data_IF_121201422340
#
_entry.id   IF_121201422340
#
_cell.length_a   1.000
_cell.length_b   1.000
_cell.length_c   1.000
_cell.angle_alpha   90.00
_cell.angle_beta   90.00
_cell.angle_gamma   90.00
#
_symmetry.space_group_name_H-M   'P 1'
#
loop_
_entity.id
_entity.type
_entity.pdbx_description
1 polymer ?
#
# COMPACT_ATOMS: atom_id res chain seq x y z
N UNK A 1 17.54 -3.60 -20.98
CA UNK A 1 17.89 -3.29 -19.88
C UNK A 1 19.70 -2.98 -19.98
N UNK A 2 20.27 -1.78 -19.93
CA UNK A 2 21.41 -2.01 -19.73
C UNK A 2 22.13 -1.84 -18.31
N UNK A 3 22.99 -2.49 -18.13
CA UNK A 3 23.51 -2.73 -16.35
C UNK A 3 24.23 -1.62 -16.45
N UNK A 4 23.66 -1.17 -14.93
CA UNK A 4 24.24 0.68 -14.55
C UNK A 4 25.42 0.81 -14.44
N UNK A 5 25.51 1.86 -14.59
CA UNK A 5 26.75 2.67 -14.29
C UNK A 5 27.88 1.76 -13.17
N UNK A 6 28.61 1.73 -12.50
CA UNK A 6 29.58 1.16 -11.38
C UNK A 6 28.82 2.18 -10.58
N UNK A 7 28.15 0.78 -9.68
CA UNK A 7 27.12 1.79 -8.19
C UNK A 7 27.42 0.83 -7.01
N UNK A 8 28.45 2.24 -6.56
CA UNK A 8 28.87 1.47 -4.71
C UNK A 8 28.06 1.59 -3.62
N UNK A 9 26.88 1.84 -4.00
CA UNK A 9 26.00 1.78 -3.03
C UNK A 9 25.41 -0.21 -2.77
N UNK A 10 25.67 -0.85 -3.98
CA UNK A 10 25.26 -2.21 -3.75
C UNK A 10 25.81 -2.81 -2.88
N UNK A 11 24.99 -3.60 -1.75
CA UNK A 11 25.67 -4.07 -0.18
C UNK A 11 27.17 -5.33 -1.13
N UNK A 12 28.25 -5.13 -0.75
CA UNK A 12 28.78 -6.55 -1.21
C UNK A 12 29.01 -7.48 0.51
N UNK A 13 29.21 -7.25 1.50
CA UNK A 13 29.10 -7.62 2.85
C UNK A 13 28.09 -8.09 3.30
N UNK A 14 28.65 -9.08 4.38
CA UNK A 14 27.51 -9.78 4.95
C UNK A 14 26.52 -8.90 5.97
N UNK A 15 27.70 -7.80 6.45
CA UNK A 15 27.02 -6.82 7.39
C UNK A 15 26.02 -5.93 6.92
N UNK A 16 26.95 -5.23 6.03
CA UNK A 16 25.93 -4.29 5.33
C UNK A 16 24.54 -5.10 4.73
N UNK A 17 24.55 -6.24 4.29
CA UNK A 17 23.29 -7.03 3.67
C UNK A 17 22.44 -7.11 5.37
N UNK A 18 23.32 -7.31 6.02
CA UNK A 18 21.72 -7.52 7.71
C UNK A 18 21.67 -5.80 7.69
N UNK A 19 22.11 -4.85 8.00
CA UNK A 19 21.85 -3.60 8.13
C UNK A 19 20.77 -3.12 7.25
N UNK A 20 20.61 -3.73 5.61
CA UNK A 20 19.56 -3.30 5.45
C UNK A 20 18.53 -3.92 5.10
N UNK A 21 18.58 -5.43 5.39
CA UNK A 21 17.07 -6.34 6.44
C UNK A 21 16.61 -5.57 7.58
N UNK A 22 17.62 -4.96 8.57
CA UNK A 22 17.09 -4.34 9.69
C UNK A 22 16.09 -3.14 9.15
N UNK A 23 16.61 -2.46 8.13
CA UNK A 23 15.99 -1.46 7.82
C UNK A 23 14.54 -1.59 7.43
N UNK A 24 14.75 -2.88 6.34
CA UNK A 24 13.29 -3.53 5.34
C UNK A 24 12.10 -3.80 6.16
N UNK A 25 12.71 -4.83 7.43
CA UNK A 25 11.84 -4.75 8.95
C UNK A 25 11.59 -3.70 9.55
N UNK A 26 12.27 -2.56 10.26
CA UNK A 26 11.81 -1.46 10.49
C UNK A 26 10.54 -1.16 9.50
N UNK A 27 10.60 -0.83 8.61
CA UNK A 27 10.26 0.09 7.38
C UNK A 27 8.20 -0.88 7.50
N UNK A 28 8.46 -2.30 7.34
CA UNK A 28 7.29 -3.45 7.25
C UNK A 28 6.56 -2.75 8.28
N UNK A 29 7.52 -3.13 9.71
CA UNK A 29 6.48 -2.67 11.30
C UNK A 29 5.97 -1.41 11.75
N UNK A 30 6.52 -0.07 10.65
CA UNK A 30 6.25 1.02 11.26
C UNK A 30 4.85 1.06 10.96
N UNK A 31 4.23 1.52 11.68
CA UNK A 31 2.70 2.13 11.70
C UNK A 31 2.75 4.02 12.02
N UNK A 32 3.76 4.60 11.99
CA UNK A 32 3.54 6.25 12.25
C UNK A 32 2.94 6.84 11.29
N UNK A 33 3.38 6.27 10.23
CA UNK A 33 2.56 7.50 9.14
C UNK A 33 2.15 6.65 7.78
N UNK A 34 0.93 5.68 8.74
CA UNK A 34 0.34 4.95 7.74
C UNK A 34 -1.02 5.45 6.29
N UNK A 35 -0.79 5.37 5.27
CA UNK A 35 -1.80 5.60 4.32
C UNK A 35 -2.98 5.48 4.72
N UNK A 36 -3.31 4.32 5.29
CA UNK A 36 -4.81 3.22 5.25
C UNK A 36 -5.18 3.73 6.86
N UNK A 37 -6.75 3.50 6.86
CA UNK A 37 -7.05 3.60 7.67
C UNK A 37 -6.69 2.50 9.45
N UNK A 38 -6.07 3.32 10.18
CA UNK A 38 -5.61 2.73 11.32
C UNK A 38 -6.55 1.93 11.91
N UNK A 39 -7.57 2.49 12.54
CA UNK A 39 -8.78 1.79 13.13
C UNK A 39 -9.51 0.80 13.04
N UNK A 40 -9.54 0.39 11.88
CA UNK A 40 -10.01 -0.53 11.32
C UNK A 40 -9.37 -2.18 12.02
N UNK A 41 -10.51 -3.07 12.24
CA UNK A 41 -10.50 -4.00 12.65
C UNK A 41 -9.36 -4.79 11.96
N UNK A 42 -9.18 -5.20 10.54
CA UNK A 42 -7.81 -5.49 10.35
C UNK A 42 -7.17 -5.32 10.04
N UNK A 43 -6.71 -4.01 10.01
CA UNK A 43 -5.41 -2.96 10.56
C UNK A 43 -5.19 -3.24 11.58
N UNK A 44 -5.98 -3.23 12.86
CA UNK A 44 -5.40 -3.47 13.96
C UNK A 44 -5.16 -5.07 14.45
N UNK A 45 -5.83 -6.14 13.98
CA UNK A 45 -4.78 -7.28 13.42
C UNK A 45 -3.98 -8.19 13.30
N UNK A 46 -3.59 -7.02 12.32
CA UNK A 46 -2.18 -7.23 11.65
C UNK A 46 -0.81 -6.54 12.13
N UNK A 47 -1.62 -5.63 12.83
CA UNK A 47 -0.42 -4.45 12.50
C UNK A 47 -1.00 -3.25 14.39
N UNK A 48 -1.37 -3.42 14.67
CA UNK A 48 -1.99 -3.15 16.10
C UNK A 48 -1.08 -3.45 17.04
N UNK A 49 -1.13 -3.24 18.29
CA UNK A 49 0.38 -3.09 19.13
C UNK A 49 0.17 -4.28 19.63
N UNK A 50 -0.95 -5.29 19.33
CA UNK A 50 -1.07 -6.64 20.70
C UNK A 50 -1.07 -7.58 19.08
N UNK A 51 -0.70 -6.93 17.98
CA UNK A 51 -1.01 -7.95 16.76
C UNK A 51 -0.19 -9.16 16.74
N UNK A 52 -1.00 -10.18 16.37
CA UNK A 52 0.56 -11.41 16.23
C UNK A 52 -0.51 -12.36 15.01
N UNK A 53 -0.64 -11.35 14.46
CA UNK A 53 -0.99 -12.66 12.82
C UNK A 53 0.06 -12.56 11.97
N UNK A 54 1.30 -12.04 11.59
CA UNK A 54 2.43 -12.52 11.21
C UNK A 54 3.57 -12.54 12.26
N UNK A 55 4.82 -13.82 11.98
CA UNK A 55 6.00 -13.63 12.96
C UNK A 55 6.94 -12.95 12.74
N UNK A 56 7.77 -13.16 13.09
CA UNK A 56 9.18 -11.93 12.79
C UNK A 56 9.84 -12.76 11.86
N UNK A 57 9.69 -13.94 11.42
CA UNK A 57 10.44 -14.65 10.56
C UNK A 57 9.99 -14.36 9.64
N UNK A 58 8.72 -13.92 8.93
CA UNK A 58 7.94 -13.86 7.78
C UNK A 58 8.53 -12.31 6.98
N UNK A 59 8.74 -11.36 8.39
CA UNK A 59 9.30 -9.91 8.10
C UNK A 59 10.45 -10.07 7.46
N UNK A 60 11.28 -10.96 8.09
CA UNK A 60 12.99 -11.31 7.44
C UNK A 60 12.95 -12.15 6.31
N UNK A 61 12.15 -12.57 5.73
CA UNK A 61 11.96 -13.43 4.81
C UNK A 61 11.75 -12.40 3.28
N UNK A 62 10.32 -11.56 3.86
CA UNK A 62 10.68 -10.58 2.55
C UNK A 62 11.48 -9.43 2.18
N UNK A 63 12.46 -9.16 4.01
CA UNK A 63 13.41 -8.35 3.52
C UNK A 63 14.23 -9.05 2.61
N UNK A 64 14.64 -9.93 2.77
CA UNK A 64 15.71 -11.05 1.73
C UNK A 64 15.14 -11.36 0.84
N UNK A 65 14.05 -11.34 0.06
CA UNK A 65 13.57 -10.96 -0.81
C UNK A 65 13.64 -9.60 -1.75
N UNK A 66 13.87 -9.01 -1.30
CA UNK A 66 13.29 -7.31 -1.48
C UNK A 66 14.41 -7.30 -1.55
N UNK A 67 15.60 -7.95 -0.69
CA UNK A 67 16.77 -6.95 -1.11
C UNK A 67 18.11 -7.43 -2.16
N UNK A 68 17.57 -9.09 -2.17
CA UNK A 68 18.28 -10.01 -2.96
C UNK A 68 17.81 -10.09 -4.29
N UNK A 69 16.96 -9.23 -4.73
CA UNK A 69 15.84 -8.93 -6.04
C UNK A 69 16.64 -7.41 -6.55
N UNK A 70 16.83 -6.61 -5.24
CA UNK A 70 17.36 -5.37 -5.97
C UNK A 70 18.58 -5.05 -6.24
N UNK A 71 19.45 -6.02 -4.94
CA UNK A 71 20.73 -6.52 -5.50
C UNK A 71 21.13 -7.18 -7.37
N UNK A 72 20.33 -8.31 -7.54
CA UNK A 72 20.13 -8.73 -8.46
C UNK A 72 19.70 -7.94 -9.71
N UNK A 73 18.94 -6.74 -9.67
CA UNK A 73 18.24 -6.40 -10.86
C UNK A 73 19.88 -4.82 -11.22
N UNK A 74 20.25 -4.59 -10.08
CA UNK A 74 21.63 -4.03 -10.27
C UNK A 74 22.83 -4.45 -10.73
N UNK A 75 22.84 -6.07 -10.90
CA UNK A 75 24.26 -6.39 -10.71
C UNK A 75 24.00 -7.15 -12.87
N UNK A 76 23.01 -7.38 -12.82
CA UNK A 76 22.93 -8.07 -14.18
C UNK A 76 21.69 -7.49 -14.78
N UNK A 77 20.86 -6.38 -14.50
CA UNK A 77 19.59 -5.63 -15.07
C UNK A 77 18.75 -6.94 -14.79
N UNK A 78 17.26 -5.93 -15.57
CA UNK A 78 15.79 -6.60 -15.62
C UNK A 78 15.82 -8.04 -16.37
N UNK A 79 15.26 -9.36 -15.71
CA UNK A 79 15.39 -10.27 -16.70
C UNK A 79 14.22 -11.35 -16.70
N UNK A 80 13.65 -10.75 -15.90
CA UNK A 80 12.39 -11.71 -15.95
C UNK A 80 10.98 -11.01 -16.59
N UNK A 81 10.68 -12.32 -17.16
CA UNK A 81 9.32 -12.37 -18.31
C UNK A 81 8.13 -11.32 -17.15
N UNK A 82 7.60 -10.43 -18.09
CA UNK A 82 6.37 -9.57 -17.38
C UNK A 82 5.89 -9.86 -18.69
N UNK A 83 4.51 -9.87 -18.73
CA UNK A 83 2.88 -9.79 -19.73
C UNK A 83 2.51 -8.72 -19.72
N UNK A 84 2.83 -7.86 -18.82
CA UNK A 84 2.06 -6.60 -18.43
C UNK A 84 2.97 -5.45 -18.71
N UNK A 85 2.23 -4.82 -20.17
CA UNK A 85 3.11 -3.85 -20.74
C UNK A 85 3.25 -2.44 -19.91
N UNK A 86 1.84 -1.93 -19.17
CA UNK A 86 2.36 -0.53 -18.33
C UNK A 86 3.23 -1.59 -16.97
N UNK A 87 3.39 -2.44 -16.53
CA UNK A 87 4.35 -2.21 -15.45
C UNK A 87 5.86 -2.31 -16.12
N UNK A 88 6.12 -2.97 -17.32
CA UNK A 88 7.36 -2.98 -18.22
C UNK A 88 7.72 -1.72 -18.00
N UNK A 89 7.38 -0.61 -18.34
CA UNK A 89 7.30 0.53 -19.35
C UNK A 89 7.68 1.53 -17.54
N UNK A 90 6.77 1.48 -16.43
CA UNK A 90 7.37 2.00 -15.31
C UNK A 90 8.91 1.31 -14.62
N UNK A 91 8.91 -0.06 -14.81
CA UNK A 91 9.83 -0.87 -14.81
C UNK A 91 11.02 -0.01 -15.13
N UNK A 92 10.96 0.30 -16.76
CA UNK A 92 12.07 0.40 -17.58
C UNK A 92 12.01 2.37 -17.30
N UNK A 93 11.19 2.97 -16.98
CA UNK A 93 11.31 4.37 -16.21
C UNK A 93 12.39 4.70 -15.04
N UNK A 94 12.50 3.62 -14.25
CA UNK A 94 13.31 3.02 -12.71
C UNK A 94 14.75 3.30 -13.13
N UNK A 95 15.35 2.84 -14.64
CA UNK A 95 16.40 2.13 -14.63
C UNK A 95 17.35 2.95 -14.33
N UNK A 96 17.48 4.34 -14.02
CA UNK A 96 18.30 5.47 -13.91
C UNK A 96 18.49 5.17 -12.42
N UNK A 97 17.95 4.94 -11.34
CA UNK A 97 18.27 4.68 -9.91
C UNK A 97 19.52 4.15 -9.49
N UNK A 98 19.92 4.27 -8.81
CA UNK A 98 21.04 3.83 -8.20
C UNK A 98 20.73 2.50 -7.03
N UNK A 99 21.13 1.84 -6.63
CA UNK A 99 21.22 0.72 -5.54
C UNK A 99 19.83 1.08 -4.31
N UNK A 100 21.09 2.15 -3.80
CA UNK A 100 20.49 3.25 -2.24
C UNK A 100 18.88 3.54 -2.95
N UNK A 101 19.07 4.43 -3.97
CA UNK A 101 18.06 5.21 -4.29
C UNK A 101 16.75 4.76 -4.58
N UNK A 102 16.93 3.18 -5.21
CA UNK A 102 15.97 2.06 -5.13
C UNK A 102 15.27 1.74 -4.03
N UNK A 103 15.93 1.48 -3.19
CA UNK A 103 15.96 0.52 -2.05
C UNK A 103 14.93 1.42 -0.71
N UNK A 104 15.91 2.90 -0.48
CA UNK A 104 15.27 4.03 -0.26
C UNK A 104 13.57 4.18 -0.41
N UNK A 105 13.82 4.16 -1.63
CA UNK A 105 12.16 4.40 -2.38
C UNK A 105 11.31 2.95 -1.66
N UNK A 106 12.21 2.18 -1.87
CA UNK A 106 11.29 0.99 -1.33
C UNK A 106 10.85 0.48 0.01
N UNK A 107 11.91 1.30 0.84
CA UNK A 107 11.36 1.37 2.69
C UNK A 107 10.38 2.97 2.98
N UNK A 108 10.39 3.99 1.97
CA UNK A 108 9.23 5.03 2.14
C UNK A 108 7.86 4.46 1.62
N UNK A 109 7.97 3.29 0.58
CA UNK A 109 6.65 2.75 0.18
C UNK A 109 6.22 1.69 1.36
N UNK A 110 7.06 0.68 2.06
CA UNK A 110 6.90 -0.06 3.13
C UNK A 110 6.19 0.41 4.62
N UNK A 111 7.14 1.76 4.78
CA UNK A 111 6.72 2.55 6.36
C UNK A 111 5.33 3.10 6.30
N UNK A 112 4.44 3.51 4.73
CA UNK A 112 3.35 4.33 4.18
C UNK A 112 2.60 3.48 3.98
N UNK A 113 2.76 1.97 3.33
CA UNK A 113 1.41 1.41 2.88
C UNK A 113 1.60 -0.16 3.54
N UNK A 114 0.63 -0.31 4.51
CA UNK A 114 0.83 -1.36 4.55
C UNK A 114 -0.40 -2.62 4.14
N UNK A 115 -0.85 -2.66 2.82
CA UNK A 115 -1.32 -3.00 2.07
C UNK A 115 0.01 -3.51 1.26
N UNK A 116 0.97 -2.46 0.59
CA UNK A 116 1.84 -2.93 -0.06
C UNK A 116 2.75 -4.61 0.77
N UNK A 117 2.81 -3.73 1.99
CA UNK A 117 3.09 -5.12 2.90
C UNK A 117 2.80 -6.09 3.01
N UNK A 118 0.87 -6.11 2.80
CA UNK A 118 0.10 -7.50 3.01
C UNK A 118 0.45 -8.00 1.45
N UNK A 119 0.55 -7.36 0.28
CA UNK A 119 0.47 -7.97 -0.79
C UNK A 119 2.14 -8.48 -0.82
N UNK A 120 2.36 -8.38 -0.33
CA UNK A 120 4.32 -8.64 -0.36
C UNK A 120 4.45 -9.75 0.60
N UNK A 121 3.97 -10.19 2.03
CA UNK A 121 3.38 -11.36 2.81
C UNK A 121 2.74 -12.13 2.26
N UNK A 122 1.70 -12.01 1.17
CA UNK A 122 1.01 -12.86 0.41
C UNK A 122 2.11 -13.41 -0.85
N UNK A 123 3.36 -13.46 -0.73
CA UNK A 123 4.02 -13.38 -2.11
C UNK A 123 3.67 -12.76 -3.51
N UNK A 124 2.68 -11.83 -2.91
CA UNK A 124 2.46 -11.22 -4.53
C UNK A 124 3.15 -9.49 -4.52
N UNK A 125 3.03 -9.35 -5.89
CA UNK A 125 3.70 -7.90 -6.12
C UNK A 125 5.53 -7.95 -6.30
N UNK A 126 6.07 -8.48 -5.84
CA UNK A 126 7.42 -8.26 -5.26
C UNK A 126 8.00 -7.75 -6.57
N UNK A 127 7.74 -8.12 -7.51
CA UNK A 127 8.86 -7.34 -9.25
C UNK A 127 7.92 -6.35 -8.94
N UNK A 128 6.40 -5.86 -8.96
CA UNK A 128 6.29 -4.36 -8.98
C UNK A 128 6.88 -3.43 -7.72
N UNK A 129 7.04 -3.99 -6.41
CA UNK A 129 7.73 -3.07 -5.45
C UNK A 129 8.99 -3.09 -5.90
N UNK A 130 9.79 -3.65 -6.06
CA UNK A 130 11.31 -3.42 -6.13
C UNK A 130 11.62 -3.26 -7.56
N UNK A 131 10.82 -3.09 -8.73
CA UNK A 131 10.91 -2.59 -10.00
C UNK A 131 10.46 -1.59 -10.33
N UNK A 132 9.29 -0.55 -9.55
CA UNK A 132 8.64 0.60 -9.68
C UNK A 132 8.32 1.50 -8.64
N UNK A 133 9.17 1.21 -7.37
CA UNK A 133 8.84 1.73 -6.25
C UNK A 133 8.40 3.21 -5.82
N UNK A 134 8.78 4.13 -6.66
CA UNK A 134 8.67 5.31 -6.75
C UNK A 134 6.99 5.58 -7.57
N UNK A 135 6.81 4.90 -8.65
CA UNK A 135 5.44 4.92 -8.80
C UNK A 135 4.30 4.09 -8.09
N UNK A 136 4.86 3.46 -7.43
CA UNK A 136 3.96 2.91 -5.85
C UNK A 136 3.55 4.09 -5.08
N UNK A 137 4.87 4.47 -4.80
CA UNK A 137 4.14 5.37 -3.55
C UNK A 137 3.69 6.76 -4.31
N UNK A 138 3.41 7.04 -5.92
CA UNK A 138 2.34 8.44 -5.96
C UNK A 138 0.96 7.55 -5.96
N UNK A 139 1.03 6.03 -6.70
CA UNK A 139 -0.41 5.18 -6.79
C UNK A 139 -0.65 5.29 -5.53
N UNK A 140 -0.31 4.94 -4.49
CA UNK A 140 -0.78 4.57 -2.68
C UNK A 140 -1.29 6.47 -2.31
N UNK A 141 -0.69 7.07 -2.43
CA UNK A 141 -0.80 8.47 -2.34
C UNK A 141 -2.11 9.00 -3.15
N UNK A 142 -2.16 9.07 -4.16
CA UNK A 142 -4.05 9.61 -4.95
C UNK A 142 -4.48 8.60 -4.93
N UNK A 143 -4.37 6.87 -5.13
CA UNK A 143 -5.28 6.50 -3.82
C UNK A 143 -6.20 6.42 -2.46
N UNK A 144 -5.30 7.36 -1.79
CA UNK A 144 -5.60 8.08 -0.17
C UNK A 144 -6.61 9.08 -0.74
N UNK A 145 -6.35 9.74 -1.51
CA UNK A 145 -7.28 10.79 -1.44
C UNK A 145 -8.39 10.60 -2.39
N UNK A 146 -8.71 9.42 -3.68
CA UNK A 146 -9.70 9.41 -4.31
C UNK A 146 -10.46 8.97 -3.01
N UNK A 147 -9.82 7.45 -2.25
CA UNK A 147 -10.94 6.86 -1.30
C UNK A 147 -11.40 7.62 -0.41
N UNK A 148 -10.74 8.81 0.05
CA UNK A 148 -11.52 9.82 1.05
C UNK A 148 -12.51 10.57 0.58
N UNK A 149 -12.43 10.82 -0.88
CA UNK A 149 -13.54 11.63 -1.61
C UNK A 149 -14.64 10.89 -2.14
N UNK A 150 -14.57 9.24 -2.06
CA UNK A 150 -15.29 8.67 -2.41
C UNK A 150 -15.93 8.42 -0.79
N UNK A 151 -15.59 8.42 -0.15
CA UNK A 151 -15.97 7.97 1.81
C UNK A 151 -17.15 9.26 2.05
N UNK A 152 -16.30 10.97 1.64
CA UNK A 152 -17.09 11.82 1.58
C UNK A 152 -18.77 11.63 1.18
N UNK A 153 -18.53 11.55 -0.51
CA UNK A 153 -19.85 11.14 -1.34
C UNK A 153 -20.60 10.60 -0.94
N UNK A 154 -20.18 9.39 -0.42
CA UNK A 154 -20.93 8.03 0.27
C UNK A 154 -21.89 8.39 1.27
N UNK A 155 -20.97 9.17 2.38
CA UNK A 155 -21.59 9.50 3.29
C UNK A 155 -22.55 10.61 3.18
N UNK A 156 -22.73 11.97 2.28
CA UNK A 156 -23.62 12.50 2.07
C UNK A 156 -24.87 12.29 0.99
N UNK A 157 -24.63 11.11 0.50
CA UNK A 157 -25.91 9.94 -0.39
C UNK A 157 -26.27 9.73 0.94
N UNK A 158 -25.61 9.08 1.68
CA UNK A 158 -26.61 8.13 2.71
C UNK A 158 -27.26 9.41 3.67
N UNK A 159 -27.06 11.38 3.94
CA UNK A 159 -27.44 11.40 4.54
C UNK A 159 -29.02 11.86 3.85
N UNK A 160 -28.42 12.23 2.63
CA UNK A 160 -30.00 12.72 2.03
C UNK A 160 -30.86 11.65 1.55
N UNK A 161 -30.43 10.45 1.58
CA UNK A 161 -31.55 9.22 1.79
C UNK A 161 -32.19 9.24 2.97
N UNK A 162 -31.54 9.65 4.02
CA UNK A 162 -31.90 9.85 5.67
C UNK A 162 -32.57 10.57 5.96
N UNK A 163 -32.75 11.86 4.90
CA UNK A 163 -33.49 12.73 5.09
C UNK A 163 -34.88 12.74 4.16
N UNK A 164 -34.56 11.86 2.58
CA UNK A 164 -35.31 12.20 1.89
C UNK A 164 -36.83 11.18 2.45
N UNK A 165 -36.19 9.81 3.08
CA UNK A 165 -36.69 8.69 4.29
C UNK A 165 -37.93 9.47 5.12
N UNK A 166 -37.09 10.50 6.18
CA UNK A 166 -37.48 11.19 6.92
C UNK A 166 -38.83 11.74 6.83
N UNK A 167 -38.76 12.82 5.64
CA UNK A 167 -39.51 14.00 5.08
C UNK A 167 -40.43 12.92 4.63
N UNK A 168 -40.78 11.53 4.13
CA UNK A 168 -41.57 10.85 3.67
C UNK A 168 -42.07 9.98 4.45
N UNK A 169 -41.75 9.81 6.17
CA UNK A 169 -42.46 9.55 7.11
C UNK A 169 -43.58 10.11 7.49
N UNK A 170 -43.08 11.66 7.31
CA UNK A 170 -43.32 12.59 8.14
C UNK A 170 -45.07 13.30 7.37
N UNK A 171 -44.75 13.03 6.48
CA UNK A 171 -46.04 12.79 5.28
C UNK A 171 -47.25 11.82 5.38
N UNK A 172 -47.05 11.14 5.48
CA UNK A 172 -47.56 9.83 5.63
C UNK A 172 -48.23 9.78 7.19
N UNK A 173 -47.87 9.85 8.18
CA UNK A 173 -48.64 10.14 9.41
C UNK A 173 -49.26 11.28 9.79
N UNK A 174 -49.26 12.42 8.56
CA UNK A 174 -49.94 13.80 8.64
C UNK A 174 -51.46 13.73 7.81
N UNK A 175 -50.52 12.73 6.68
CA UNK A 175 -52.00 12.51 5.63
C UNK A 175 -53.28 11.49 6.62
N UNK A 176 -52.81 10.41 7.88
CA UNK A 176 -53.42 9.56 8.54
C UNK A 176 -54.46 10.28 9.59
N UNK A 177 -54.32 10.90 10.04
CA UNK A 177 -54.29 11.88 10.86
C UNK A 177 -55.39 13.40 10.73
N UNK A 178 -55.85 12.82 9.45
CA UNK A 178 -57.25 13.86 8.80
C UNK A 178 -58.59 13.36 8.46
N UNK A 179 -58.37 12.04 8.34
CA UNK A 179 -59.22 10.92 7.87
C UNK A 179 -60.14 10.15 9.01
N UNK A 180 -60.15 10.94 10.08
CA UNK A 180 -60.73 9.86 11.68
C UNK A 180 -62.11 11.37 11.74
N UNK A 181 -61.87 12.66 11.42
CA UNK A 181 -62.89 13.54 11.59
C UNK A 181 -64.42 14.01 10.80
N UNK A 182 -65.05 12.77 10.45
CA UNK A 182 -65.72 12.69 9.21
C UNK A 182 -67.10 11.72 10.16
N UNK A 183 -68.01 11.90 11.11
CA UNK A 183 -69.31 10.93 11.43
C UNK A 183 -70.14 12.57 11.94
#
# INVERSE_FOLDING_TARGET
WNPPSPDSTIPETKQQKKDWIKRLIAAIKDTTDVRERTTSKPFLNRWGPNASFYEEKDFAIIAWRILLLTIRIHKQGWNSYLADKTLRADIKASEGLTFQGRIESILELLSSSKRTCEDLLKNDRLHQVVGAPKRLITRTRTNQVANSNKAVRIRNGVEFEKRASGASNLKRGRDDDQESDQD
#
